data_IF_076764727663
#
_entry.id   IF_076764727663
#
_cell.length_a   1.000
_cell.length_b   1.000
_cell.length_c   1.000
_cell.angle_alpha   90.00
_cell.angle_beta   90.00
_cell.angle_gamma   90.00
#
_symmetry.space_group_name_H-M   'P 1'
#
loop_
_entity.id
_entity.type
_entity.pdbx_description
1 polymer ?
#
# COMPACT_ATOMS: atom_id res chain seq x y z
N UNK A 1 52.72 61.92 59.62
CA UNK A 1 52.96 61.20 58.26
C UNK A 1 52.36 60.06 58.13
N UNK A 2 51.83 59.99 57.29
CA UNK A 2 50.86 58.63 57.01
C UNK A 2 49.22 58.79 56.90
N UNK A 3 48.48 59.21 55.94
CA UNK A 3 47.99 59.26 54.88
C UNK A 3 46.55 58.18 54.74
N UNK A 4 45.83 58.01 54.00
CA UNK A 4 44.72 57.20 54.25
C UNK A 4 44.40 56.40 52.80
N UNK A 5 43.60 55.27 52.74
CA UNK A 5 42.92 54.14 51.52
C UNK A 5 41.48 53.81 52.38
N UNK A 6 40.74 54.65 52.49
CA UNK A 6 39.28 54.28 52.18
C UNK A 6 38.86 54.58 50.88
N UNK A 7 39.23 53.98 49.70
CA UNK A 7 39.13 54.01 48.30
C UNK A 7 38.87 53.00 47.38
N UNK A 8 38.28 51.74 47.60
CA UNK A 8 38.53 50.32 46.99
C UNK A 8 37.01 49.99 46.93
N UNK A 9 35.63 50.14 47.68
CA UNK A 9 34.65 49.26 47.93
C UNK A 9 34.01 49.54 47.18
N UNK A 10 33.89 50.90 46.94
CA UNK A 10 32.84 52.07 45.68
C UNK A 10 32.80 51.98 44.35
N UNK A 11 34.04 51.04 43.80
CA UNK A 11 34.31 51.22 42.71
C UNK A 11 33.76 49.85 41.86
N UNK A 12 33.60 48.67 42.79
CA UNK A 12 33.02 47.68 42.77
C UNK A 12 31.70 47.50 42.40
N UNK A 13 30.60 48.35 43.13
CA UNK A 13 29.25 48.73 42.43
C UNK A 13 28.40 49.30 41.28
N UNK A 14 29.55 50.52 40.79
CA UNK A 14 29.18 50.62 39.26
C UNK A 14 29.63 49.74 37.85
N UNK A 15 30.33 48.87 38.39
CA UNK A 15 30.37 47.52 37.23
C UNK A 15 29.09 46.40 37.24
N UNK A 16 28.55 46.48 37.66
CA UNK A 16 27.66 45.32 37.78
C UNK A 16 26.22 46.16 36.90
N UNK A 17 26.06 47.33 36.35
CA UNK A 17 25.15 47.63 35.52
C UNK A 17 25.51 47.59 33.89
N UNK A 18 26.28 47.15 33.89
CA UNK A 18 27.27 46.79 32.15
C UNK A 18 27.31 45.27 31.64
N UNK A 19 26.51 44.06 32.43
CA UNK A 19 26.24 43.14 31.89
C UNK A 19 24.92 42.96 30.90
N UNK A 20 24.43 43.81 29.80
CA UNK A 20 23.58 43.69 29.25
C UNK A 20 24.16 42.13 28.13
N UNK A 21 23.36 41.48 28.77
CA UNK A 21 23.02 40.15 28.17
C UNK A 21 22.28 40.25 27.00
N UNK A 22 22.58 40.72 25.42
CA UNK A 22 21.41 40.27 24.76
C UNK A 22 20.66 39.37 25.02
N UNK A 23 19.43 39.94 25.39
CA UNK A 23 18.03 39.37 25.20
C UNK A 23 18.02 39.24 23.47
N UNK A 24 18.50 37.88 22.90
CA UNK A 24 18.17 37.38 21.99
C UNK A 24 16.32 37.47 21.87
N UNK A 25 15.57 38.34 21.05
CA UNK A 25 14.15 38.37 20.81
C UNK A 25 14.27 36.62 20.86
N UNK A 26 13.55 35.63 21.51
CA UNK A 26 12.68 35.17 21.72
C UNK A 26 11.55 35.51 20.88
N UNK A 27 11.34 35.37 20.06
CA UNK A 27 9.65 35.52 19.13
C UNK A 27 8.98 34.19 19.96
N UNK A 28 8.98 34.06 21.17
CA UNK A 28 8.39 33.25 22.02
C UNK A 28 6.63 33.73 21.54
N UNK A 29 6.18 34.41 20.20
CA UNK A 29 4.61 34.42 20.89
C UNK A 29 4.37 33.32 19.58
N UNK A 30 4.42 31.76 20.09
CA UNK A 30 4.19 30.47 19.77
C UNK A 30 2.42 30.93 20.21
N UNK A 31 1.66 30.98 19.27
CA UNK A 31 -0.11 31.10 19.14
C UNK A 31 -0.16 30.32 20.38
N UNK A 32 -0.16 31.00 21.93
CA UNK A 32 -0.71 30.71 22.75
C UNK A 32 -1.52 29.59 22.71
N UNK A 33 -2.60 29.63 21.95
CA UNK A 33 -4.22 28.75 21.61
C UNK A 33 -3.59 27.53 20.57
N UNK A 34 -2.71 27.97 19.64
CA UNK A 34 -2.49 26.74 19.20
C UNK A 34 -1.45 26.00 18.65
N UNK A 35 -0.84 24.41 18.80
CA UNK A 35 0.19 24.06 19.49
C UNK A 35 0.29 22.18 18.60
N UNK A 36 1.14 22.05 17.72
CA UNK A 36 1.02 20.58 17.65
C UNK A 36 2.22 19.98 18.37
N UNK A 37 1.87 18.70 18.65
CA UNK A 37 3.00 17.81 19.15
C UNK A 37 3.20 16.69 18.30
N UNK A 38 4.11 16.27 18.10
CA UNK A 38 4.54 14.93 18.00
C UNK A 38 5.55 13.96 18.86
N UNK A 39 4.70 12.85 18.17
CA UNK A 39 5.21 12.01 19.75
C UNK A 39 5.71 12.69 20.93
N UNK A 40 4.51 13.28 21.26
CA UNK A 40 4.63 13.98 23.17
C UNK A 40 5.81 15.50 23.02
N UNK A 41 6.37 15.82 21.90
CA UNK A 41 6.99 16.67 21.63
C UNK A 41 6.85 17.94 20.69
N UNK A 42 6.90 19.39 20.67
CA UNK A 42 6.64 20.24 20.06
C UNK A 42 7.12 19.60 18.61
N UNK A 43 6.43 20.06 17.50
CA UNK A 43 6.49 19.45 16.12
C UNK A 43 7.94 20.57 15.55
N UNK A 44 8.65 19.57 14.89
CA UNK A 44 9.92 20.71 14.49
C UNK A 44 11.39 19.72 15.13
N UNK A 45 11.00 19.65 16.33
CA UNK A 45 12.14 18.64 17.67
C UNK A 45 12.49 17.08 16.62
N UNK A 46 11.15 16.39 16.69
CA UNK A 46 11.17 15.46 16.21
C UNK A 46 11.38 14.82 14.97
N UNK A 47 11.85 14.32 14.21
CA UNK A 47 11.65 14.22 13.07
C UNK A 47 10.94 12.78 12.53
N UNK A 48 10.32 12.84 11.00
CA UNK A 48 9.53 11.79 11.14
C UNK A 48 9.62 10.54 10.25
N UNK A 49 9.55 9.63 11.23
CA UNK A 49 10.73 8.41 10.23
C UNK A 49 9.77 7.58 9.07
N UNK A 50 10.60 7.55 7.79
CA UNK A 50 9.64 7.30 6.28
C UNK A 50 9.40 5.95 6.28
N UNK A 51 8.13 5.70 6.38
CA UNK A 51 7.50 4.55 5.67
C UNK A 51 6.86 4.33 7.07
N UNK A 52 6.73 4.93 8.75
CA UNK A 52 5.88 4.17 9.66
C UNK A 52 5.34 5.18 10.23
N UNK A 53 4.30 5.19 10.89
CA UNK A 53 2.99 5.81 11.54
C UNK A 53 4.04 6.64 12.83
N UNK A 54 4.00 7.97 12.91
CA UNK A 54 4.29 8.43 14.53
C UNK A 54 2.78 9.23 15.04
N UNK A 55 2.43 9.01 16.16
CA UNK A 55 1.84 9.98 16.71
C UNK A 55 1.63 11.27 16.76
N UNK A 56 0.59 11.99 16.68
CA UNK A 56 0.67 13.32 17.07
C UNK A 56 -0.20 14.14 17.74
N UNK A 57 -0.72 15.06 18.76
CA UNK A 57 -1.95 15.89 19.40
C UNK A 57 -2.01 17.23 18.79
N UNK A 58 -2.78 17.80 18.07
CA UNK A 58 -2.91 18.85 17.66
C UNK A 58 -4.04 19.65 18.87
N UNK A 59 -3.28 20.79 19.07
CA UNK A 59 -3.81 21.30 20.35
C UNK A 59 -4.73 22.83 19.51
N UNK A 60 -5.57 22.95 19.58
CA UNK A 60 -6.48 24.42 19.19
C UNK A 60 -7.70 25.02 19.97
N UNK A 61 -7.92 26.14 19.56
CA UNK A 61 -9.52 26.10 19.33
C UNK A 61 -10.37 26.20 18.20
N UNK A 62 -11.90 26.12 18.17
CA UNK A 62 -12.53 25.43 17.21
C UNK A 62 -12.43 26.37 15.92
N UNK A 63 -12.20 25.94 14.81
CA UNK A 63 -11.77 26.61 13.70
C UNK A 63 -10.43 26.38 13.45
N UNK A 64 -9.43 26.39 14.15
CA UNK A 64 -7.93 26.27 13.75
C UNK A 64 -7.77 24.85 12.80
N UNK A 65 -6.87 24.50 11.83
CA UNK A 65 -6.59 23.55 11.26
C UNK A 65 -5.02 23.48 11.28
N UNK A 66 -4.77 22.26 10.67
CA UNK A 66 -3.44 21.28 10.23
C UNK A 66 -3.36 20.82 8.71
N UNK A 67 -2.56 21.25 8.12
CA UNK A 67 -2.68 21.18 6.96
C UNK A 67 -0.81 20.28 6.62
N UNK A 68 -0.68 19.25 5.70
CA UNK A 68 0.60 18.31 5.86
C UNK A 68 0.60 18.20 4.13
N UNK A 69 1.75 17.74 3.43
CA UNK A 69 1.84 17.47 2.31
C UNK A 69 1.04 16.33 2.00
N UNK A 70 0.94 16.13 0.32
CA UNK A 70 0.59 14.74 -0.09
C UNK A 70 1.07 13.68 0.27
N UNK A 71 2.07 13.77 0.01
CA UNK A 71 3.74 12.74 0.45
C UNK A 71 3.13 11.94 2.14
N UNK A 72 2.29 12.98 2.99
CA UNK A 72 2.61 13.08 4.17
C UNK A 72 1.00 12.53 4.42
N UNK A 73 0.72 11.23 5.12
CA UNK A 73 -0.78 10.90 5.38
C UNK A 73 -1.01 11.13 6.91
N UNK A 74 -2.40 11.84 6.83
CA UNK A 74 -2.76 11.77 8.02
C UNK A 74 -3.84 10.85 8.86
N UNK A 75 -3.84 10.13 9.84
CA UNK A 75 -5.09 9.53 10.57
C UNK A 75 -5.31 9.71 11.53
N UNK A 76 -6.85 10.04 11.77
CA UNK A 76 -7.62 10.56 12.56
C UNK A 76 -8.67 9.82 12.72
N UNK A 77 -9.26 9.36 14.24
CA UNK A 77 -10.27 8.28 14.81
C UNK A 77 -10.13 7.07 13.65
N UNK A 78 -8.84 6.13 13.81
CA UNK A 78 -8.55 5.49 12.64
C UNK A 78 -9.18 5.29 11.10
N UNK A 79 -8.73 6.70 10.52
CA UNK A 79 -9.39 6.38 9.18
C UNK A 79 -8.58 7.56 8.84
N UNK A 80 -8.07 7.46 7.32
CA UNK A 80 -7.29 8.55 6.61
C UNK A 80 -8.27 9.71 6.56
N UNK A 81 -7.69 11.03 6.58
CA UNK A 81 -8.21 12.00 6.11
C UNK A 81 -7.12 12.40 5.18
N UNK A 82 -8.55 12.15 3.91
CA UNK A 82 -7.61 12.35 2.24
C UNK A 82 -7.11 13.55 1.93
N UNK A 83 -7.15 14.74 2.27
CA UNK A 83 -7.34 16.01 1.93
C UNK A 83 -6.16 16.39 2.52
N UNK A 84 -5.66 15.70 3.61
CA UNK A 84 -4.04 16.25 4.32
C UNK A 84 -4.22 17.39 5.28
N UNK A 85 -6.01 17.97 4.68
CA UNK A 85 -6.01 19.13 5.78
C UNK A 85 -7.44 18.50 7.12
N UNK A 86 -6.74 18.62 8.42
CA UNK A 86 -7.64 18.48 9.56
C UNK A 86 -8.26 20.11 9.94
N UNK A 87 -9.37 20.27 9.99
CA UNK A 87 -10.24 21.40 10.90
C UNK A 87 -10.33 20.35 12.32
N UNK A 88 -10.15 21.39 13.11
CA UNK A 88 -10.38 21.51 14.91
C UNK A 88 -11.69 21.63 14.69
N UNK A 89 -12.75 21.05 14.88
CA UNK A 89 -14.43 21.28 15.26
C UNK A 89 -14.56 21.59 16.92
N UNK A 90 -15.62 20.98 17.28
CA UNK A 90 -15.80 21.20 18.40
C UNK A 90 -14.58 20.99 19.24
N UNK A 91 -13.97 20.19 19.27
CA UNK A 91 -12.81 19.42 20.01
C UNK A 91 -11.73 20.40 20.42
N UNK A 92 -10.88 20.96 21.08
CA UNK A 92 -9.65 22.14 21.78
C UNK A 92 -8.39 20.71 21.65
N UNK A 93 -8.71 19.70 21.07
CA UNK A 93 -7.66 18.47 21.20
C UNK A 93 -8.09 17.69 20.25
N UNK A 94 -7.27 17.40 19.33
CA UNK A 94 -7.45 15.90 18.44
C UNK A 94 -6.06 14.91 18.32
N UNK A 95 -5.94 13.76 18.40
CA UNK A 95 -5.02 12.76 18.73
C UNK A 95 -5.23 11.82 17.17
N UNK A 96 -3.89 11.99 16.96
CA UNK A 96 -4.18 11.17 15.15
C UNK A 96 -2.94 10.46 14.90
N UNK A 97 -2.73 9.97 14.28
CA UNK A 97 -0.85 9.26 13.34
C UNK A 97 -1.08 10.55 12.26
N UNK A 98 0.61 10.77 11.95
CA UNK A 98 1.17 11.23 10.94
C UNK A 98 2.09 10.00 10.30
N UNK A 99 2.07 9.75 8.84
CA UNK A 99 3.12 8.69 8.06
C UNK A 99 3.54 9.45 6.65
N UNK A 100 4.72 10.03 7.28
CA UNK A 100 5.62 10.24 5.82
C UNK A 100 5.74 9.37 4.71
N UNK A 101 5.69 9.09 4.00
CA UNK A 101 5.56 8.38 3.09
C UNK A 101 6.74 7.50 2.50
N UNK A 102 7.59 6.31 2.37
CA UNK A 102 8.58 6.07 1.79
C UNK A 102 9.21 7.16 0.97
N UNK A 103 8.57 7.66 -0.27
CA UNK A 103 8.87 8.72 -1.44
C UNK A 103 8.58 9.83 -0.71
N UNK A 104 8.48 10.45 0.45
CA UNK A 104 8.47 11.97 0.92
C UNK A 104 9.19 13.09 0.80
N UNK A 105 9.00 13.74 -0.20
CA UNK A 105 10.46 15.10 -0.08
C UNK A 105 10.50 16.02 0.52
N UNK A 106 11.63 16.44 0.71
CA UNK A 106 12.64 17.43 1.43
C UNK A 106 12.28 18.39 0.86
N UNK A 107 12.14 19.98 1.69
CA UNK A 107 11.68 19.90 2.82
C UNK A 107 10.60 19.47 3.62
N UNK A 108 9.80 19.02 4.80
CA UNK A 108 8.96 18.46 4.82
C UNK A 108 7.95 20.00 5.73
N UNK A 109 7.40 20.58 5.44
CA UNK A 109 6.43 21.65 5.75
C UNK A 109 4.82 21.35 6.20
N UNK A 110 4.65 21.43 7.54
CA UNK A 110 3.35 21.62 8.05
C UNK A 110 2.96 22.28 8.44
N UNK A 111 2.31 23.10 7.99
CA UNK A 111 1.31 24.42 8.20
C UNK A 111 -0.25 24.28 8.59
N UNK A 112 -0.11 25.23 9.86
CA UNK A 112 -0.95 25.32 10.90
C UNK A 112 -1.93 27.00 10.61
N UNK A 113 -2.74 27.02 11.05
CA UNK A 113 -4.06 28.36 10.67
C UNK A 113 -4.68 28.31 12.16
N UNK A 114 -4.42 29.42 12.66
CA UNK A 114 -5.46 29.70 13.91
C UNK A 114 -6.63 30.45 13.68
N UNK A 115 -7.38 30.36 14.39
CA UNK A 115 -9.05 31.61 14.08
C UNK A 115 -8.53 32.89 13.76
N UNK A 116 -8.01 33.32 14.36
CA UNK A 116 -7.47 34.98 14.35
C UNK A 116 -6.65 35.18 12.96
N UNK A 117 -6.62 34.31 12.38
CA UNK A 117 -5.42 34.19 11.07
C UNK A 117 -4.68 34.03 10.83
N UNK A 118 -3.52 34.03 12.37
CA UNK A 118 -2.27 34.17 12.15
C UNK A 118 -2.13 32.63 11.36
N UNK A 119 -0.98 32.08 11.00
CA UNK A 119 -0.35 30.56 10.19
C UNK A 119 1.16 30.58 10.91
N UNK A 120 1.62 29.68 10.58
CA UNK A 120 2.45 28.91 11.24
C UNK A 120 2.54 28.02 10.58
N UNK A 121 4.12 28.00 10.12
CA UNK A 121 4.88 27.11 9.19
C UNK A 121 5.88 26.19 9.94
N UNK A 122 5.28 24.93 10.11
CA UNK A 122 6.79 24.11 10.94
C UNK A 122 7.42 22.95 10.18
N UNK A 123 9.16 23.32 9.56
CA UNK A 123 9.86 22.37 9.07
C UNK A 123 10.30 21.29 9.55
N UNK A 124 9.72 20.12 9.28
CA UNK A 124 9.77 18.32 10.03
C UNK A 124 10.97 17.83 9.36
N UNK A 125 11.96 17.28 9.95
CA UNK A 125 13.37 16.45 9.59
C UNK A 125 12.44 15.10 9.12
N UNK A 126 13.06 14.51 8.19
CA UNK A 126 12.83 13.15 7.99
C UNK A 126 13.99 12.25 8.51
N UNK A 127 13.65 11.33 8.81
CA UNK A 127 14.30 10.18 9.73
C UNK A 127 13.85 8.49 8.67
N UNK A 128 15.37 8.04 7.79
CA UNK A 128 14.62 7.04 7.60
C UNK A 128 14.96 5.37 8.48
N UNK A 129 13.90 4.81 8.24
CA UNK A 129 13.30 3.61 8.89
C UNK A 129 13.17 2.61 7.95
N UNK A 130 12.91 1.81 8.11
CA UNK A 130 11.84 0.15 7.57
C UNK A 130 10.46 0.74 7.79
N UNK A 131 9.76 1.06 6.72
CA UNK A 131 8.58 1.24 5.97
C UNK A 131 8.27 -0.18 6.87
N UNK A 132 6.69 0.23 7.22
CA UNK A 132 5.56 -0.59 8.12
C UNK A 132 5.03 -1.54 6.67
N UNK A 133 5.06 -1.44 5.55
CA UNK A 133 5.12 -2.52 4.40
C UNK A 133 6.51 -2.20 3.51
N UNK A 134 7.49 -3.33 3.81
CA UNK A 134 8.79 -2.64 2.98
C UNK A 134 8.94 -4.56 1.97
N UNK A 135 9.51 -4.15 0.71
CA UNK A 135 10.34 -5.16 0.06
C UNK A 135 11.07 -6.04 0.63
N UNK A 136 11.94 -5.43 1.79
CA UNK A 136 12.90 -5.87 2.72
C UNK A 136 11.89 -7.39 3.34
N UNK A 137 10.64 -6.91 4.13
CA UNK A 137 10.34 -7.85 4.98
C UNK A 137 9.30 -8.92 3.62
N UNK A 138 9.02 -7.94 2.43
CA UNK A 138 8.02 -9.41 1.47
C UNK A 138 9.29 -10.10 0.65
N UNK A 139 10.50 -9.72 0.23
CA UNK A 139 11.14 -10.56 0.42
C UNK A 139 11.54 -11.76 1.40
N UNK A 140 11.92 -11.39 2.71
CA UNK A 140 12.21 -12.37 3.83
C UNK A 140 10.70 -13.45 3.37
N UNK A 141 9.56 -12.62 3.77
CA UNK A 141 8.46 -13.57 3.62
C UNK A 141 8.68 -14.63 2.30
N UNK A 142 8.79 -14.20 0.96
CA UNK A 142 8.85 -14.70 -0.28
C UNK A 142 10.14 -16.34 -0.11
N UNK A 143 11.19 -15.86 0.28
CA UNK A 143 11.72 -16.61 0.60
C UNK A 143 12.08 -17.63 1.86
N UNK A 144 11.07 -17.11 3.08
CA UNK A 144 10.53 -17.79 3.71
C UNK A 144 9.68 -19.34 2.64
N UNK A 145 8.82 -18.40 2.49
CA UNK A 145 7.61 -19.12 1.81
C UNK A 145 8.06 -20.25 0.23
N UNK A 146 8.83 -19.85 -0.08
CA UNK A 146 9.78 -20.78 -1.31
C UNK A 146 10.66 -21.72 -1.38
N UNK A 147 11.44 -21.61 0.06
CA UNK A 147 12.97 -21.89 0.29
C UNK A 147 11.82 -23.55 0.87
N UNK A 148 13.07 -24.00 0.78
CA UNK A 148 13.09 -26.03 0.76
C UNK A 148 14.11 -26.45 1.58
N UNK A 149 13.85 -26.45 3.13
CA UNK A 149 14.92 -26.95 3.92
C UNK A 149 14.69 -28.40 4.77
N UNK A 150 15.46 -29.06 5.76
CA UNK A 150 14.96 -29.72 6.48
C UNK A 150 14.50 -28.98 8.11
N UNK A 151 14.82 -27.68 8.30
CA UNK A 151 14.26 -26.93 9.42
C UNK A 151 13.41 -25.96 9.18
N UNK A 152 11.62 -26.72 9.23
CA UNK A 152 10.82 -26.14 9.15
C UNK A 152 10.37 -24.52 10.04
N UNK A 153 11.40 -24.34 10.48
CA UNK A 153 11.49 -22.91 11.50
C UNK A 153 12.00 -21.83 10.63
N UNK A 154 12.47 -22.50 9.72
CA UNK A 154 13.62 -21.53 8.85
C UNK A 154 13.07 -20.98 7.11
N UNK A 155 12.15 -22.29 6.87
CA UNK A 155 11.92 -22.82 5.30
C UNK A 155 10.70 -22.94 5.64
N UNK A 156 9.35 -22.12 4.75
CA UNK A 156 8.24 -22.49 5.05
C UNK A 156 7.93 -24.16 3.83
N UNK A 157 8.54 -23.87 2.39
CA UNK A 157 8.44 -25.12 1.18
C UNK A 157 7.36 -25.05 1.41
N UNK A 158 6.18 -23.65 1.07
CA UNK A 158 4.96 -23.79 0.40
C UNK A 158 5.04 -23.38 -0.84
N UNK A 159 5.69 -24.61 -1.98
CA UNK A 159 5.71 -24.90 -3.58
C UNK A 159 4.76 -25.88 -3.96
N UNK A 160 4.68 -25.56 -5.09
CA UNK A 160 3.88 -26.77 -5.55
C UNK A 160 2.55 -26.92 -5.38
N UNK A 161 1.60 -25.52 -5.33
CA UNK A 161 0.63 -25.16 -4.84
C UNK A 161 -0.54 -25.11 -6.11
N UNK A 162 -0.18 -25.57 -7.00
CA UNK A 162 -1.43 -25.58 -8.11
C UNK A 162 -2.97 -26.37 -7.74
N UNK A 163 -3.75 -26.13 -8.43
CA UNK A 163 -4.92 -26.46 -7.92
C UNK A 163 -5.49 -27.71 -8.55
N UNK A 164 -6.12 -28.64 -7.85
CA UNK A 164 -6.19 -30.26 -7.87
C UNK A 164 -6.27 -30.89 -7.06
N UNK A 165 -7.46 -31.46 -6.46
CA UNK A 165 -7.23 -32.62 -5.04
C UNK A 165 -7.03 -33.76 -5.98
N UNK A 166 -6.30 -34.60 -5.17
CA UNK A 166 -5.64 -34.40 -3.72
C UNK A 166 -3.73 -33.70 -3.87
N UNK A 167 -3.87 -32.04 -3.89
CA UNK A 167 -3.10 -31.54 -3.85
C UNK A 167 -2.80 -31.43 -2.02
N UNK A 168 -1.17 -32.50 -1.46
CA UNK A 168 -1.33 -31.64 0.07
C UNK A 168 -0.65 -30.46 0.26
N UNK A 169 0.30 -30.34 -0.58
CA UNK A 169 1.06 -28.75 -0.82
C UNK A 169 -0.14 -27.44 -0.87
N UNK A 170 -1.16 -27.65 -1.66
CA UNK A 170 -2.34 -26.62 -1.42
C UNK A 170 -2.49 -26.44 0.16
N UNK A 171 -3.07 -27.22 -0.01
CA UNK A 171 -3.69 -27.19 1.56
C UNK A 171 -3.07 -27.16 2.79
N UNK A 172 -1.33 -27.41 2.76
CA UNK A 172 -0.63 -26.88 3.73
C UNK A 172 -0.23 -25.48 3.41
N UNK A 173 -0.43 -24.85 2.62
CA UNK A 173 -0.32 -23.27 1.84
C UNK A 173 -1.57 -22.48 2.61
N UNK A 174 -2.57 -23.14 2.02
CA UNK A 174 -4.25 -22.70 2.83
C UNK A 174 -4.15 -22.32 4.27
N UNK A 175 -3.32 -23.63 5.01
CA UNK A 175 -3.54 -23.67 6.13
C UNK A 175 -2.40 -22.55 6.99
N UNK A 176 -1.49 -22.37 6.24
CA UNK A 176 -0.10 -21.59 6.45
C UNK A 176 -1.08 -19.98 6.23
N UNK A 177 -1.27 -19.73 5.45
CA UNK A 177 -1.99 -18.41 5.35
C UNK A 177 -3.19 -18.30 6.02
N UNK A 178 -4.52 -18.91 6.20
CA UNK A 178 -5.25 -19.14 6.91
C UNK A 178 -4.78 -18.74 8.47
N UNK A 179 -3.74 -19.37 8.96
CA UNK A 179 -3.28 -18.98 10.49
C UNK A 179 -2.52 -17.31 10.35
N UNK A 180 -1.98 -16.70 9.19
CA UNK A 180 -1.45 -15.43 9.24
C UNK A 180 -2.65 -14.80 9.53
N UNK A 181 -3.59 -14.69 9.01
CA UNK A 181 -4.76 -13.75 8.73
C UNK A 181 -5.18 -13.94 10.09
N UNK A 182 -5.56 -15.27 10.43
CA UNK A 182 -6.36 -15.37 11.57
C UNK A 182 -5.62 -15.17 13.39
N UNK A 183 -4.32 -14.87 12.94
CA UNK A 183 -3.43 -14.71 13.93
C UNK A 183 -3.33 -12.80 13.86
N UNK A 184 -3.67 -12.04 13.41
CA UNK A 184 -3.80 -10.95 12.85
C UNK A 184 -5.33 -10.36 14.01
N UNK A 185 -5.96 -11.50 13.67
CA UNK A 185 -7.62 -11.15 14.10
C UNK A 185 -8.61 -10.47 13.22
N UNK A 186 -8.31 -11.30 11.71
CA UNK A 186 -8.78 -11.19 11.22
C UNK A 186 -10.11 -11.98 11.40
N UNK A 187 -11.55 -12.26 10.64
CA UNK A 187 -12.31 -12.82 10.52
C UNK A 187 -12.10 -13.91 9.55
N UNK A 188 -11.53 -15.16 9.24
CA UNK A 188 -10.89 -16.03 8.50
C UNK A 188 -11.78 -17.16 8.12
N UNK A 189 -11.99 -17.49 7.00
CA UNK A 189 -12.73 -18.53 6.42
C UNK A 189 -11.97 -19.06 5.15
N UNK A 190 -11.86 -20.27 5.06
CA UNK A 190 -11.94 -21.36 3.74
C UNK A 190 -13.14 -21.86 3.60
N UNK A 191 -13.32 -21.00 1.84
CA UNK A 191 -14.33 -21.77 1.24
C UNK A 191 -13.67 -22.47 -0.23
N UNK A 192 -14.23 -23.53 0.46
CA UNK A 192 -14.10 -24.80 -0.45
C UNK A 192 -15.27 -25.14 -1.18
N UNK A 193 -15.24 -24.97 -2.90
CA UNK A 193 -15.99 -25.11 -4.36
C UNK A 193 -15.91 -26.64 -4.52
N UNK A 194 -17.13 -27.23 -4.93
CA UNK A 194 -16.63 -28.73 -5.30
C UNK A 194 -17.19 -28.75 -6.75
N UNK A 195 -16.63 -28.53 -7.40
CA UNK A 195 -17.19 -29.06 -9.00
C UNK A 195 -17.52 -30.07 -9.32
N UNK A 196 -18.18 -31.10 -9.04
CA UNK A 196 -18.89 -32.53 -9.45
C UNK A 196 -18.65 -32.75 -10.93
N UNK A 197 -18.83 -32.02 -11.74
CA UNK A 197 -18.68 -31.90 -13.02
C UNK A 197 -17.40 -31.74 -13.79
N UNK A 198 -15.91 -31.53 -12.86
CA UNK A 198 -14.50 -31.65 -13.48
C UNK A 198 -13.97 -32.94 -12.63
N UNK A 199 -13.94 -33.89 -12.95
CA UNK A 199 -12.96 -35.25 -12.39
C UNK A 199 -11.89 -35.22 -12.06
N UNK A 200 -11.34 -34.58 -12.96
CA UNK A 200 -9.95 -33.80 -12.78
C UNK A 200 -9.19 -32.46 -11.91
N UNK A 201 -10.15 -31.81 -11.72
CA UNK A 201 -9.98 -30.72 -10.36
C UNK A 201 -11.16 -30.54 -10.38
N UNK A 202 -11.46 -31.08 -9.06
CA UNK A 202 -13.04 -30.80 -8.53
C UNK A 202 -13.44 -30.67 -7.18
N UNK A 203 -12.25 -29.47 -6.75
CA UNK A 203 -12.22 -28.99 -5.61
C UNK A 203 -11.47 -27.49 -6.00
N UNK A 204 -11.84 -26.30 -5.36
CA UNK A 204 -10.93 -25.30 -5.35
C UNK A 204 -11.10 -24.73 -4.03
N UNK A 205 -10.47 -24.00 -3.39
CA UNK A 205 -10.20 -23.69 -2.00
C UNK A 205 -9.50 -21.80 -2.01
N UNK A 206 -10.44 -21.16 -1.59
CA UNK A 206 -10.04 -20.01 -1.60
C UNK A 206 -9.73 -19.68 0.44
N UNK A 207 -8.85 -18.50 0.53
CA UNK A 207 -8.62 -18.27 2.27
C UNK A 207 -9.68 -16.64 1.72
N UNK A 208 -10.20 -16.07 2.67
CA UNK A 208 -11.17 -15.34 2.98
C UNK A 208 -10.96 -14.88 4.36
N UNK A 209 -10.70 -12.99 4.65
CA UNK A 209 -10.24 -12.97 5.55
C UNK A 209 -10.97 -11.52 5.84
N UNK A 210 -12.00 -11.72 6.86
CA UNK A 210 -13.09 -10.32 6.83
C UNK A 210 -12.56 -9.15 7.87
N UNK A 211 -12.86 -8.26 7.81
CA UNK A 211 -12.84 -7.02 9.04
C UNK A 211 -13.83 -6.13 8.81
N UNK A 212 -14.51 -6.25 9.66
CA UNK A 212 -15.82 -4.83 10.07
C UNK A 212 -16.06 -3.92 9.89
N UNK A 213 -16.60 -3.25 8.83
CA UNK A 213 -16.44 -1.65 8.50
C UNK A 213 -17.45 -0.85 9.48
N UNK A 214 -17.43 0.35 9.07
CA UNK A 214 -18.50 1.30 10.11
C UNK A 214 -19.83 1.53 9.55
N UNK A 215 -20.08 0.92 7.79
CA UNK A 215 -20.99 0.89 7.53
C UNK A 215 -21.32 -0.38 6.96
N UNK A 216 -22.44 -0.90 7.58
CA UNK A 216 -22.68 -2.28 7.56
C UNK A 216 -23.38 -2.52 6.06
N UNK A 217 -23.89 -1.68 5.02
CA UNK A 217 -24.39 -1.80 3.74
C UNK A 217 -23.55 -2.07 2.72
N UNK A 218 -22.34 -1.96 2.81
CA UNK A 218 -21.24 -2.16 1.68
C UNK A 218 -20.23 -3.01 2.12
N UNK A 219 -19.46 -2.98 0.71
CA UNK A 219 -18.33 -4.20 1.14
C UNK A 219 -16.97 -3.76 0.40
N UNK A 220 -15.92 -4.19 0.15
CA UNK A 220 -14.76 -3.45 -0.59
C UNK A 220 -13.99 -4.31 -0.32
N UNK A 221 -12.58 -4.84 -1.44
CA UNK A 221 -11.75 -5.79 -0.65
C UNK A 221 -10.68 -5.95 -1.71
N UNK A 222 -9.69 -6.23 -1.09
CA UNK A 222 -8.28 -6.83 -1.32
C UNK A 222 -7.96 -8.13 -2.18
N UNK A 223 -7.32 -8.91 -3.18
CA UNK A 223 -6.66 -9.78 -3.08
C UNK A 223 -5.71 -10.09 -4.35
N UNK A 224 -5.60 -11.47 -3.90
CA UNK A 224 -4.33 -11.72 -5.00
C UNK A 224 -4.47 -13.75 -5.10
N UNK A 225 -4.27 -14.16 -6.10
CA UNK A 225 -4.27 -15.77 -6.27
C UNK A 225 -3.49 -16.25 -5.81
N UNK A 226 -3.27 -17.47 -4.51
CA UNK A 226 -2.39 -18.40 -4.23
C UNK A 226 -2.13 -19.73 -5.09
N UNK A 227 -3.01 -20.13 -5.38
CA UNK A 227 -2.60 -21.12 -6.30
C UNK A 227 -1.39 -20.50 -7.34
N UNK A 228 -0.69 -21.92 -8.41
CA UNK A 228 0.25 -21.46 -9.08
C UNK A 228 -0.31 -22.32 -10.35
N UNK A 229 0.52 -22.06 -11.90
CA UNK A 229 -0.01 -22.53 -12.83
C UNK A 229 0.56 -24.11 -12.74
N UNK A 230 -0.34 -25.63 -13.40
CA UNK A 230 -0.29 -26.79 -12.81
C UNK A 230 0.67 -27.29 -13.61
N UNK A 231 1.31 -28.89 -13.55
CA UNK A 231 2.50 -29.05 -14.17
C UNK A 231 1.75 -29.57 -15.59
N UNK A 232 2.49 -29.21 -16.25
CA UNK A 232 2.19 -29.60 -17.93
C UNK A 232 1.43 -28.57 -18.60
N UNK A 233 1.00 -27.24 -17.73
CA UNK A 233 0.46 -26.38 -18.11
C UNK A 233 0.75 -25.19 -18.76
N UNK A 234 -0.11 -24.50 -20.37
CA UNK A 234 1.14 -23.54 -20.70
C UNK A 234 1.09 -22.39 -20.13
N UNK A 235 2.46 -21.02 -20.61
CA UNK A 235 3.30 -21.85 -21.73
C UNK A 235 4.43 -22.07 -21.32
N UNK A 236 5.01 -22.46 -19.91
CA UNK A 236 6.23 -22.75 -19.81
C UNK A 236 6.40 -24.45 -19.04
N UNK A 237 4.85 -24.86 -19.15
CA UNK A 237 4.62 -26.64 -18.58
C UNK A 237 4.42 -26.35 -16.85
N UNK A 238 4.24 -25.44 -16.44
CA UNK A 238 4.09 -25.35 -15.00
C UNK A 238 5.14 -24.85 -14.14
N UNK A 239 4.41 -24.68 -12.89
CA UNK A 239 5.40 -23.84 -11.66
C UNK A 239 5.55 -24.65 -10.72
N UNK A 240 6.86 -24.03 -9.42
CA UNK A 240 7.09 -25.05 -8.57
C UNK A 240 6.84 -24.02 -8.00
N UNK A 241 8.12 -22.44 -7.81
CA UNK A 241 7.66 -21.60 -6.74
C UNK A 241 6.40 -20.96 -7.17
N UNK A 242 6.02 -20.06 -8.07
CA UNK A 242 5.24 -19.18 -9.03
C UNK A 242 5.51 -17.90 -8.08
N UNK A 243 6.48 -17.83 -8.04
CA UNK A 243 7.50 -16.84 -7.18
C UNK A 243 6.71 -15.24 -7.87
N UNK A 244 6.90 -15.10 -8.90
CA UNK A 244 6.28 -13.63 -9.78
C UNK A 244 4.59 -13.95 -9.63
N UNK A 245 4.16 -15.36 -10.54
CA UNK A 245 2.89 -15.28 -10.35
C UNK A 245 2.26 -16.55 -10.05
N UNK A 246 1.86 -16.52 -8.48
CA UNK A 246 1.54 -15.04 -7.85
C UNK A 246 1.69 -15.39 -6.23
N UNK A 247 2.72 -15.91 -5.98
CA UNK A 247 3.30 -15.58 -4.43
C UNK A 247 3.33 -14.33 -4.34
N UNK A 248 3.98 -13.30 -5.15
CA UNK A 248 4.59 -12.37 -4.99
C UNK A 248 3.07 -10.93 -4.80
N UNK A 249 1.87 -11.24 -5.15
CA UNK A 249 0.95 -11.05 -4.59
C UNK A 249 0.06 -11.61 -3.17
N UNK A 250 0.20 -12.57 -3.29
CA UNK A 250 -0.03 -13.79 -2.01
C UNK A 250 0.76 -12.98 -0.85
N UNK A 251 2.30 -12.47 -1.05
CA UNK A 251 3.07 -12.12 0.04
C UNK A 251 2.36 -10.42 0.70
N UNK A 252 2.03 -9.88 -0.96
CA UNK A 252 2.36 -8.94 -0.35
C UNK A 252 0.62 -8.35 0.59
N UNK A 253 -0.54 -9.18 -0.13
CA UNK A 253 -1.67 -9.51 0.89
C UNK A 253 -1.70 -9.80 2.25
N UNK A 254 -0.64 -10.36 2.51
CA UNK A 254 -0.04 -11.03 4.15
C UNK A 254 0.01 -9.47 4.68
N UNK A 255 0.79 -8.74 4.17
CA UNK A 255 1.78 -7.69 4.58
C UNK A 255 0.75 -6.46 4.64
N UNK A 256 -0.18 -6.22 3.82
CA UNK A 256 -1.16 -5.55 3.80
C UNK A 256 -1.96 -5.51 5.07
N UNK A 257 -2.66 -6.82 5.16
CA UNK A 257 -3.26 -7.09 6.41
C UNK A 257 -2.73 -7.09 7.90
N UNK A 258 -0.78 -7.10 8.01
CA UNK A 258 -0.12 -6.96 9.11
C UNK A 258 -0.35 -4.98 9.20
N UNK A 259 -0.11 -4.38 8.15
CA UNK A 259 -0.50 -2.94 8.50
C UNK A 259 -1.21 -2.23 8.54
N UNK A 260 -2.51 -2.71 7.82
CA UNK A 260 -4.24 -2.36 8.58
C UNK A 260 -3.94 -2.32 9.93
N UNK A 261 -3.67 -3.59 10.48
CA UNK A 261 -3.72 -3.84 12.01
C UNK A 261 -2.83 -2.70 12.40
N UNK A 262 -1.75 -2.85 12.30
CA UNK A 262 -0.95 -2.10 12.88
C UNK A 262 -0.84 -0.33 13.35
N UNK A 263 -1.41 -0.36 12.00
CA UNK A 263 -1.81 1.51 12.17
C UNK A 263 -3.53 1.45 12.71
N UNK A 264 -4.08 0.23 12.88
CA UNK A 264 -5.37 -0.12 13.69
C UNK A 264 -6.26 0.92 13.09
N UNK A 265 -6.88 0.71 11.94
CA UNK A 265 -7.19 1.19 10.58
C UNK A 265 -8.76 0.73 11.30
N UNK A 266 -9.48 1.43 10.43
CA UNK A 266 -11.29 1.20 10.70
C UNK A 266 -12.04 1.74 9.08
N UNK A 267 -11.89 1.13 8.37
CA UNK A 267 -12.92 1.18 7.01
C UNK A 267 -14.18 1.66 7.31
N UNK A 268 -14.61 2.09 5.97
CA UNK A 268 -15.96 2.92 5.98
C UNK A 268 -16.74 1.69 5.83
N UNK A 269 -16.51 0.50 4.81
CA UNK A 269 -17.31 -0.77 4.43
C UNK A 269 -17.03 -1.89 4.71
N UNK A 270 -17.41 -3.04 5.03
CA UNK A 270 -17.13 -4.04 5.61
C UNK A 270 -16.07 -4.91 4.27
N UNK A 271 -14.63 -5.45 4.95
CA UNK A 271 -13.38 -5.22 3.90
C UNK A 271 -13.25 -6.45 4.38
N UNK A 272 -12.79 -7.17 2.63
CA UNK A 272 -12.54 -8.68 2.66
C UNK A 272 -11.25 -8.58 1.74
N UNK A 273 -10.28 -9.15 2.44
CA UNK A 273 -8.91 -9.50 2.13
C UNK A 273 -8.78 -11.48 1.22
N UNK A 274 -8.20 -11.55 0.75
CA UNK A 274 -8.77 -13.06 -0.27
C UNK A 274 -7.74 -12.98 -0.59
N UNK A 275 -7.32 -14.56 -0.66
CA UNK A 275 -6.22 -15.59 -1.78
C UNK A 275 -7.07 -15.98 -2.64
N UNK A 276 -7.34 -16.21 -3.51
CA UNK A 276 -7.95 -16.69 -4.75
C UNK A 276 -7.38 -18.08 -5.48
N UNK A 277 -8.03 -18.89 -5.30
CA UNK A 277 -7.56 -20.22 -6.51
C UNK A 277 -8.05 -20.77 -7.37
N UNK A 278 -7.36 -21.54 -8.38
CA UNK A 278 -8.04 -21.58 -9.79
C UNK A 278 -8.68 -20.50 -10.65
N UNK A 279 -7.59 -19.51 -10.13
CA UNK A 279 -7.17 -18.28 -10.80
C UNK A 279 -6.59 -18.89 -12.64
N UNK A 280 -6.05 -20.00 -12.51
CA UNK A 280 -5.00 -20.74 -13.64
C UNK A 280 -6.25 -21.54 -14.22
N UNK A 281 -7.10 -21.94 -13.71
CA UNK A 281 -8.06 -22.17 -14.21
C UNK A 281 -9.55 -21.81 -14.87
N UNK A 282 -9.34 -20.47 -14.78
CA UNK A 282 -10.69 -19.72 -15.41
C UNK A 282 -11.13 -19.13 -14.08
N UNK A 283 -10.22 -17.99 -13.03
CA UNK A 283 -11.11 -17.57 -12.14
C UNK A 283 -11.89 -18.02 -11.00
N UNK A 284 -12.15 -19.20 -10.99
CA UNK A 284 -12.78 -20.14 -10.57
C UNK A 284 -13.20 -20.13 -9.18
N UNK A 285 -11.85 -19.67 -8.26
CA UNK A 285 -12.28 -19.08 -6.61
C UNK A 285 -12.97 -17.70 -6.74
N UNK A 286 -12.57 -16.85 -7.31
CA UNK A 286 -13.26 -15.78 -7.07
C UNK A 286 -14.45 -15.34 -7.25
N UNK A 287 -14.85 -16.08 -8.66
CA UNK A 287 -15.94 -16.82 -8.99
C UNK A 287 -17.32 -17.03 -7.70
N UNK A 288 -16.35 -18.19 -7.50
CA UNK A 288 -17.38 -18.66 -6.66
C UNK A 288 -17.28 -17.93 -5.05
N UNK A 289 -16.36 -17.46 -4.59
CA UNK A 289 -17.15 -15.62 -3.49
C UNK A 289 -18.05 -14.84 -4.37
N UNK A 290 -17.83 -14.73 -5.32
CA UNK A 290 -18.67 -13.69 -6.02
C UNK A 290 -19.86 -14.09 -6.19
N UNK A 291 -20.50 -15.40 -6.55
CA UNK A 291 -21.36 -15.79 -7.10
C UNK A 291 -22.24 -16.71 -5.94
N UNK A 292 -21.49 -17.79 -5.33
CA UNK A 292 -22.42 -18.57 -4.15
C UNK A 292 -23.05 -17.93 -3.03
N UNK A 293 -24.18 -18.25 -2.82
CA UNK A 293 -24.47 -18.14 -1.34
C UNK A 293 -24.29 -19.19 -0.59
N UNK A 294 -23.45 -18.27 0.49
CA UNK A 294 -23.24 -18.92 1.84
C UNK A 294 -22.43 -17.34 2.81
N UNK A 295 -22.35 -18.23 4.27
CA UNK A 295 -22.36 -16.60 5.08
C UNK A 295 -20.67 -15.96 4.93
N UNK A 296 -20.29 -16.24 4.48
CA UNK A 296 -18.90 -15.62 4.29
C UNK A 296 -18.44 -15.18 2.84
N UNK A 297 -19.01 -15.52 1.64
CA UNK A 297 -19.46 -15.07 0.34
C UNK A 297 -19.78 -13.97 0.48
N UNK A 298 -19.63 -13.28 -0.60
CA UNK A 298 -20.00 -11.99 -1.04
C UNK A 298 -21.11 -11.91 -1.09
N UNK A 299 -21.73 -10.87 0.28
CA UNK A 299 -22.91 -10.19 1.01
C UNK A 299 -24.07 -10.04 -0.84
N UNK A 300 -25.39 -10.07 -1.06
CA UNK A 300 -25.89 -9.90 -2.20
C UNK A 300 -26.87 -8.77 -1.41
N UNK A 301 -26.81 -8.18 -0.40
CA UNK A 301 -27.73 -6.78 -0.19
C UNK A 301 -26.95 -6.09 0.40
N UNK A 302 -25.66 -5.98 -0.07
CA UNK A 302 -24.47 -4.60 0.04
C UNK A 302 -24.24 -4.09 -1.01
N UNK A 303 -23.82 -3.00 -1.48
CA UNK A 303 -23.06 -2.28 -2.56
C UNK A 303 -21.71 -3.25 -2.03
N UNK A 304 -20.97 -3.91 -3.78
CA UNK A 304 -19.28 -4.06 -3.73
C UNK A 304 -18.83 -2.98 -4.18
N UNK A 305 -18.35 -1.52 -3.23
CA UNK A 305 -17.76 -0.47 -4.14
C UNK A 305 -16.24 -0.68 -4.30
N UNK A 306 -15.57 -1.41 -4.34
CA UNK A 306 -14.13 -1.38 -4.91
C UNK A 306 -13.61 -2.38 -5.13
N UNK A 307 -12.63 -3.39 -5.77
CA UNK A 307 -11.51 -4.26 -5.37
C UNK A 307 -10.46 -4.13 -6.25
N UNK A 308 -9.68 -4.02 -5.26
CA UNK A 308 -8.13 -3.99 -5.57
C UNK A 308 -7.15 -5.39 -5.75
N UNK A 309 -6.54 -5.93 -7.05
CA UNK A 309 -6.33 -6.99 -7.48
C UNK A 309 -4.35 -7.26 -7.49
N UNK A 310 -3.82 -8.07 -7.12
CA UNK A 310 -2.44 -7.95 -7.11
C UNK A 310 -1.99 -9.09 -8.20
N UNK A 311 -1.17 -9.14 -8.83
CA UNK A 311 -1.10 -10.34 -9.72
C UNK A 311 0.23 -9.92 -10.57
N UNK A 312 0.76 -10.49 -10.65
CA UNK A 312 2.24 -10.16 -11.64
C UNK A 312 3.13 -9.03 -11.63
N UNK A 313 3.35 -8.75 -10.25
CA UNK A 313 3.16 -6.86 -10.09
C UNK A 313 4.91 -6.82 -9.28
N UNK A 314 5.45 -7.83 -9.04
CA UNK A 314 7.04 -7.89 -8.54
C UNK A 314 8.48 -7.27 -9.18
N UNK A 315 8.04 -8.08 -10.94
CA UNK A 315 8.85 -6.89 -11.62
C UNK A 315 8.61 -5.63 -12.21
N UNK A 316 8.91 -4.29 -11.64
CA UNK A 316 8.06 -3.34 -12.38
C UNK A 316 9.32 -2.14 -12.11
N UNK A 317 8.79 -0.87 -12.59
CA UNK A 317 9.32 0.34 -12.38
C UNK A 317 9.58 0.78 -10.60
N UNK A 318 10.96 0.74 -9.42
CA UNK A 318 12.05 1.68 -10.21
C UNK A 318 13.19 0.48 -10.75
N UNK A 319 12.82 -0.94 -10.98
CA UNK A 319 13.82 -1.16 -11.51
C UNK A 319 14.08 -1.71 -12.88
N UNK A 320 15.25 -2.01 -13.36
CA UNK A 320 16.17 -1.80 -14.45
C UNK A 320 16.49 -3.30 -15.25
N UNK A 321 16.13 -3.18 -16.54
CA UNK A 321 16.24 -4.06 -17.51
C UNK A 321 17.86 -4.08 -17.49
N UNK A 322 18.25 -5.17 -17.64
CA UNK A 322 20.19 -4.98 -18.15
C UNK A 322 20.32 -4.24 -19.32
N UNK A 323 19.35 -3.91 -19.82
CA UNK A 323 19.44 -2.99 -21.41
C UNK A 323 19.71 -1.47 -20.28
N UNK A 324 19.57 -1.12 -19.38
CA UNK A 324 19.54 0.14 -18.45
C UNK A 324 17.81 0.57 -18.55
N UNK A 325 17.44 0.06 -19.30
CA UNK A 325 15.71 0.64 -18.99
C UNK A 325 15.21 0.42 -18.12
N UNK A 326 14.06 1.36 -17.77
CA UNK A 326 12.99 0.84 -16.91
C UNK A 326 12.35 -0.58 -17.13
N UNK A 327 12.16 -1.20 -15.77
CA UNK A 327 10.98 -2.37 -16.63
C UNK A 327 9.28 -0.80 -16.00
N UNK A 328 8.22 -1.62 -17.08
CA UNK A 328 7.63 -1.01 -17.00
C UNK A 328 6.45 -1.28 -15.70
N UNK A 329 5.78 -0.20 -15.55
CA UNK A 329 4.73 -0.51 -14.36
C UNK A 329 3.32 -0.32 -14.42
N UNK A 330 2.39 -1.06 -14.48
CA UNK A 330 0.72 -1.02 -15.06
C UNK A 330 0.25 -0.89 -13.79
N UNK A 331 -1.33 -0.15 -13.82
CA UNK A 331 -1.87 0.26 -13.31
C UNK A 331 -2.89 0.36 -14.00
N UNK A 332 -4.24 -0.37 -13.98
CA UNK A 332 -5.45 0.14 -14.71
C UNK A 332 -6.63 -0.02 -14.00
N UNK A 333 -7.35 0.66 -14.36
CA UNK A 333 -8.53 1.12 -13.52
C UNK A 333 -9.38 0.30 -14.22
N UNK A 334 -11.26 -0.06 -13.77
CA UNK A 334 -12.27 -0.09 -14.46
C UNK A 334 -13.55 -0.08 -13.51
N UNK A 335 -14.60 -0.52 -14.20
CA UNK A 335 -14.96 -0.76 -15.65
C UNK A 335 -15.00 0.90 -16.41
N UNK A 336 -14.43 0.33 -18.13
CA UNK A 336 -14.32 0.93 -18.73
C UNK A 336 -15.15 1.08 -19.97
N UNK A 337 -16.43 1.79 -19.95
CA UNK A 337 -17.13 1.96 -21.50
C UNK A 337 -16.52 2.78 -22.48
N UNK A 338 -16.09 4.05 -22.04
CA UNK A 338 -15.18 4.55 -23.53
C UNK A 338 -13.96 5.05 -22.94
N UNK A 339 -13.18 4.59 -23.49
CA UNK A 339 -11.86 4.58 -23.52
C UNK A 339 -11.14 6.13 -23.87
N UNK A 340 -12.24 7.24 -24.36
CA UNK A 340 -12.08 8.14 -24.77
C UNK A 340 -11.88 9.78 -23.58
N UNK A 341 -12.43 8.75 -22.30
CA UNK A 341 -12.68 9.57 -20.89
C UNK A 341 -12.24 8.57 -19.82
N UNK A 342 -12.14 9.58 -18.86
CA UNK A 342 -12.01 8.60 -17.48
C UNK A 342 -13.26 8.90 -17.17
N UNK A 343 -14.13 7.78 -16.59
CA UNK A 343 -15.77 7.52 -16.20
C UNK A 343 -15.39 7.38 -14.41
N UNK A 344 -14.59 6.50 -14.16
CA UNK A 344 -14.60 5.93 -12.81
C UNK A 344 -13.94 7.00 -11.75
N UNK A 345 -14.58 7.18 -10.96
CA UNK A 345 -13.55 7.89 -9.48
C UNK A 345 -12.20 7.67 -9.26
N UNK A 346 -12.49 5.64 -9.13
CA UNK A 346 -11.24 5.40 -8.59
C UNK A 346 -9.95 5.36 -9.18
N UNK A 347 -10.33 5.88 -11.08
CA UNK A 347 -8.78 6.71 -11.63
C UNK A 347 -8.24 7.77 -11.00
N UNK A 348 -9.09 8.58 -10.79
CA UNK A 348 -8.48 9.48 -10.00
C UNK A 348 -7.65 9.55 -8.57
N UNK A 349 -8.25 8.73 -7.81
CA UNK A 349 -7.12 7.97 -6.50
C UNK A 349 -5.87 7.30 -7.17
N UNK A 350 -5.89 6.25 -8.01
CA UNK A 350 -4.54 5.58 -8.43
C UNK A 350 -3.73 6.68 -9.49
N UNK A 351 -4.40 7.42 -10.00
CA UNK A 351 -3.15 8.79 -10.48
C UNK A 351 -3.05 9.51 -9.17
N UNK A 352 -3.49 9.93 -8.26
CA UNK A 352 -3.13 10.61 -7.36
C UNK A 352 -1.81 9.96 -6.38
N UNK A 353 -2.67 8.90 -6.32
CA UNK A 353 -1.45 7.89 -5.69
C UNK A 353 0.15 7.69 -6.40
N UNK A 354 -0.20 7.37 -7.52
CA UNK A 354 1.19 7.10 -8.23
C UNK A 354 1.58 8.25 -8.29
N UNK A 355 1.55 9.14 -8.86
CA UNK A 355 2.03 10.57 -9.43
C UNK A 355 2.39 11.81 -8.36
N UNK A 356 1.05 11.73 -7.38
CA UNK A 356 1.15 13.37 -6.30
C UNK A 356 1.71 12.58 -5.16
N UNK A 357 1.25 11.18 -4.90
CA UNK A 357 2.44 10.87 -3.54
C UNK A 357 2.73 10.22 -3.14
N UNK A 358 3.47 9.53 -4.57
CA UNK A 358 4.89 8.58 -4.57
C UNK A 358 5.47 9.11 -5.48
N UNK A 359 4.98 10.37 -5.99
CA UNK A 359 5.99 10.97 -7.28
C UNK A 359 6.62 10.64 -8.29
N UNK A 360 5.68 9.56 -9.11
CA UNK A 360 6.70 8.35 -10.02
C UNK A 360 6.34 9.91 -11.02
N UNK A 361 7.13 9.80 -12.22
CA UNK A 361 7.47 9.95 -13.80
C UNK A 361 5.97 10.17 -14.32
N UNK A 362 5.31 10.72 -14.68
CA UNK A 362 4.71 10.87 -15.41
C UNK A 362 5.07 9.80 -16.89
N UNK A 363 5.55 10.83 -17.62
CA UNK A 363 6.35 11.04 -18.95
C UNK A 363 7.78 10.42 -19.38
N UNK A 364 7.85 9.15 -18.26
CA UNK A 364 9.26 8.31 -18.38
C UNK A 364 8.70 7.06 -19.67
N UNK A 365 9.54 7.17 -20.66
CA UNK A 365 9.30 6.19 -22.08
C UNK A 365 10.70 5.79 -22.15
N UNK A 366 10.90 4.39 -23.13
CA UNK A 366 12.07 3.45 -23.09
C UNK A 366 11.82 4.36 -25.20
N UNK A 367 13.31 3.99 -25.57
CA UNK A 367 13.72 3.48 -26.99
C UNK A 367 13.18 2.31 -27.47
N UNK A 368 11.49 2.22 -27.85
CA UNK A 368 11.05 0.95 -28.52
C UNK A 368 9.64 0.78 -27.85
N UNK A 369 9.05 -0.07 -27.85
CA UNK A 369 8.02 -0.20 -27.14
C UNK A 369 7.77 -1.40 -26.27
N UNK A 370 7.54 -1.87 -24.76
CA UNK A 370 7.19 -2.81 -23.86
C UNK A 370 6.63 -4.03 -24.76
N UNK A 371 6.28 -4.08 -25.88
CA UNK A 371 4.93 -5.14 -26.19
C UNK A 371 3.68 -5.44 -26.21
N UNK A 372 3.04 -5.56 -26.57
CA UNK A 372 1.79 -5.06 -26.32
C UNK A 372 1.37 -6.10 -25.66
N UNK A 373 1.39 -6.03 -24.08
CA UNK A 373 0.20 -6.83 -23.59
C UNK A 373 -0.93 -6.52 -23.26
N UNK A 374 -1.89 -7.05 -24.60
CA UNK A 374 -3.30 -6.81 -24.16
C UNK A 374 -3.94 -5.63 -23.86
N UNK A 375 -4.20 -4.15 -23.87
CA UNK A 375 -5.03 -3.21 -24.59
C UNK A 375 -4.75 -2.30 -25.45
N UNK A 376 -5.44 -2.44 -26.95
CA UNK A 376 -4.71 -1.83 -27.64
C UNK A 376 -5.43 -0.38 -27.95
N UNK A 377 -5.94 0.15 -27.02
CA UNK A 377 -6.35 1.28 -27.25
C UNK A 377 -5.70 2.84 -27.19
N UNK A 378 -4.13 2.21 -26.47
CA UNK A 378 -3.41 3.46 -26.42
C UNK A 378 -2.53 3.23 -27.13
N UNK A 379 -2.11 3.65 -28.67
CA UNK A 379 -1.08 3.87 -29.32
C UNK A 379 -0.01 4.92 -28.54
N UNK A 380 -0.25 6.00 -27.84
CA UNK A 380 0.95 6.43 -27.38
C UNK A 380 1.83 5.91 -25.90
N UNK A 381 0.80 5.04 -25.61
CA UNK A 381 1.08 4.41 -24.10
C UNK A 381 2.20 3.03 -24.71
N UNK A 382 2.56 2.78 -25.77
CA UNK A 382 3.54 1.66 -26.27
C UNK A 382 4.97 1.73 -25.41
N UNK A 383 5.19 2.85 -25.44
CA UNK A 383 6.56 3.17 -25.07
C UNK A 383 6.71 3.51 -23.16
N UNK A 384 5.82 4.05 -22.77
CA UNK A 384 5.55 4.54 -21.87
C UNK A 384 5.87 3.32 -20.48
N UNK A 385 6.78 3.67 -19.38
CA UNK A 385 7.03 3.07 -17.84
C UNK A 385 6.44 3.58 -17.58
N UNK A 386 5.32 4.07 -16.64
CA UNK A 386 3.95 4.38 -16.36
C UNK A 386 2.66 4.04 -17.12
N UNK A 387 2.37 2.91 -16.92
CA UNK A 387 0.92 2.66 -18.05
C UNK A 387 -0.33 3.06 -16.84
N UNK A 388 -0.53 3.99 -16.73
CA UNK A 388 -1.46 4.39 -15.45
C UNK A 388 -3.07 4.86 -16.07
N UNK A 389 -3.82 3.92 -16.54
CA UNK A 389 -4.81 4.54 -17.35
C UNK A 389 -6.70 3.46 -16.53
N UNK A 390 -7.65 4.13 -16.95
CA UNK A 390 -8.33 3.26 -16.79
C UNK A 390 -8.75 2.42 -18.45
N UNK A 391 -8.89 1.12 -18.17
CA UNK A 391 -9.25 0.09 -19.44
C UNK A 391 -9.86 -0.85 -18.90
N UNK A 392 -10.10 -1.64 -20.29
CA UNK A 392 -10.92 -2.86 -20.19
C UNK A 392 -10.11 -4.03 -20.38
N UNK A 393 -8.76 -4.18 -19.72
CA UNK A 393 -7.58 -4.93 -19.65
C UNK A 393 -8.35 -5.91 -18.76
N UNK A 394 -8.71 -6.87 -18.90
CA UNK A 394 -8.96 -8.14 -17.84
C UNK A 394 -8.82 -9.18 -18.10
N UNK A 395 -7.52 -9.61 -17.16
CA UNK A 395 -6.90 -11.35 -17.41
C UNK A 395 -6.91 -12.08 -15.89
N UNK A 396 -7.25 -11.59 -14.65
CA UNK A 396 -7.02 -11.66 -13.35
C UNK A 396 -8.45 -11.74 -12.79
N UNK A 397 -8.40 -12.31 -11.23
CA UNK A 397 -9.90 -12.41 -10.54
C UNK A 397 -10.39 -11.07 -10.20
N UNK A 398 -10.29 -9.72 -10.65
CA UNK A 398 -10.83 -8.33 -10.33
C UNK A 398 -11.63 -8.16 -11.83
N UNK A 399 -11.30 -9.14 -12.75
CA UNK A 399 -13.02 -9.35 -13.70
C UNK A 399 -13.76 -9.63 -13.42
N UNK A 400 -13.66 -10.71 -12.28
CA UNK A 400 -14.90 -11.66 -11.53
C UNK A 400 -15.87 -10.02 -10.64
N UNK A 401 -15.20 -9.15 -10.36
CA UNK A 401 -15.94 -8.00 -9.33
C UNK A 401 -16.59 -7.11 -10.44
N UNK A 402 -15.34 -6.48 -11.45
CA UNK A 402 -15.58 -5.63 -12.55
C UNK A 402 -17.14 -6.10 -12.78
N UNK A 403 -17.38 -7.21 -13.73
CA UNK A 403 -18.14 -7.53 -14.17
C UNK A 403 -20.03 -7.69 -13.39
N UNK A 404 -19.35 -7.59 -11.94
CA UNK A 404 -20.58 -6.96 -10.94
C UNK A 404 -20.73 -6.14 -10.32
N UNK A 405 -20.21 -4.76 -11.42
CA UNK A 405 -20.26 -3.15 -11.08
C UNK A 405 -19.10 -2.94 -10.28
N UNK A 406 -18.04 -3.67 -9.42
CA UNK A 406 -17.39 -3.08 -8.53
C UNK A 406 -16.57 -2.13 -9.65
N UNK A 407 -15.76 -0.77 -9.12
CA UNK A 407 -14.67 -0.37 -9.60
C UNK A 407 -13.36 -1.33 -9.37
N UNK A 408 -12.30 -0.94 -10.00
CA UNK A 408 -11.15 -2.33 -9.66
C UNK A 408 -10.00 -1.50 -10.37
N UNK A 409 -8.99 -1.62 -9.22
CA UNK A 409 -7.57 -1.41 -9.53
C UNK A 409 -6.83 -2.95 -9.86
N UNK A 410 -6.23 -2.77 -11.14
CA UNK A 410 -5.23 -4.13 -10.80
C UNK A 410 -3.48 -3.74 -11.55
N UNK A 411 -2.96 -3.78 -10.38
CA UNK A 411 -1.17 -3.82 -10.89
C UNK A 411 -0.91 -5.24 -11.25
N UNK A 412 -0.19 -4.42 -12.70
CA UNK A 412 0.66 -5.92 -13.28
C UNK A 412 2.08 -4.91 -13.55
N UNK A 413 3.39 -5.81 -13.52
CA UNK A 413 4.82 -5.66 -13.83
C UNK A 413 4.90 -5.97 -15.15
N UNK A 414 5.99 -6.16 -15.19
CA UNK A 414 6.47 -7.35 -16.72
C UNK A 414 5.59 -7.80 -17.66
N UNK A 415 5.84 -7.64 -18.44
CA UNK A 415 4.66 -8.59 -19.54
C UNK A 415 5.68 -9.94 -19.53
N UNK A 416 5.19 -11.08 -20.06
CA UNK A 416 5.84 -12.22 -20.91
C UNK A 416 6.65 -12.29 -21.56
N UNK A 417 7.28 -10.71 -22.05
CA UNK A 417 8.39 -10.58 -23.23
C UNK A 417 9.49 -10.40 -22.52
N UNK A 418 9.68 -9.32 -21.07
CA UNK A 418 10.25 -9.10 -20.06
C UNK A 418 10.69 -10.21 -19.24
N UNK A 419 9.43 -10.87 -18.66
CA UNK A 419 9.90 -12.09 -18.22
C UNK A 419 9.54 -13.43 -18.13
N UNK A 420 9.99 -14.12 -19.10
CA UNK A 420 9.96 -15.34 -20.21
C UNK A 420 9.94 -16.54 -18.91
N UNK A 421 9.74 -16.34 -17.56
CA UNK A 421 9.54 -17.66 -17.10
C UNK A 421 8.20 -17.60 -16.39
N UNK A 422 7.08 -16.95 -16.83
CA UNK A 422 5.87 -16.90 -16.64
C UNK A 422 5.51 -18.40 -17.16
N UNK A 423 4.58 -18.98 -16.29
CA UNK A 423 4.03 -20.08 -16.19
C UNK A 423 5.37 -21.46 -16.63
N UNK A 424 6.80 -21.21 -15.74
CA UNK A 424 7.74 -22.07 -15.99
C UNK A 424 8.15 -22.52 -14.57
N UNK A 425 8.95 -23.54 -14.89
CA UNK A 425 10.14 -23.79 -13.54
C UNK A 425 10.94 -23.12 -13.27
N UNK A 426 11.27 -22.23 -13.90
CA UNK A 426 11.99 -20.78 -13.96
C UNK A 426 11.51 -19.98 -13.33
N UNK A 427 9.89 -20.05 -12.78
CA UNK A 427 9.40 -18.70 -11.95
C UNK A 427 9.53 -18.93 -10.47
N UNK A 428 10.88 -18.53 -10.37
CA UNK A 428 11.69 -18.30 -8.50
C UNK A 428 11.89 -17.32 -8.49
N UNK A 429 11.77 -16.95 -6.82
CA UNK A 429 12.61 -15.85 -6.26
C UNK A 429 14.02 -15.22 -7.00
N UNK A 430 15.12 -16.25 -7.01
CA UNK A 430 15.82 -16.14 -7.26
C UNK A 430 16.21 -15.53 -8.76
N UNK A 431 15.17 -15.85 -9.80
CA UNK A 431 15.30 -15.63 -11.37
C UNK A 431 14.70 -14.01 -10.90
N UNK A 432 14.04 -13.85 -10.08
CA UNK A 432 12.74 -12.85 -10.29
C UNK A 432 13.75 -11.57 -10.03
N UNK A 433 14.76 -11.93 -8.68
CA UNK A 433 16.06 -11.28 -8.52
C UNK A 433 17.15 -10.85 -9.47
N UNK A 434 17.87 -12.21 -10.01
CA UNK A 434 18.78 -12.00 -11.42
C UNK A 434 18.16 -11.11 -12.65
N UNK A 435 16.74 -11.15 -12.54
CA UNK A 435 16.19 -10.83 -13.78
C UNK A 435 16.53 -8.72 -13.75
N UNK A 436 16.37 -8.59 -12.36
CA UNK A 436 16.09 -7.22 -11.57
C UNK A 436 17.70 -6.21 -11.31
N UNK A 437 18.48 -7.29 -10.92
CA UNK A 437 19.85 -7.27 -11.21
C UNK A 437 20.17 -7.39 -9.68
N UNK A 438 19.71 -7.77 -8.72
CA UNK A 438 19.62 -8.58 -7.30
C UNK A 438 18.49 -8.28 -6.62
N UNK A 439 18.76 -8.68 -5.23
CA UNK A 439 17.70 -8.65 -4.27
C UNK A 439 17.30 -7.31 -3.91
N UNK A 440 18.34 -6.37 -3.60
CA UNK A 440 18.13 -5.28 -3.37
C UNK A 440 17.22 -4.69 -4.62
N UNK A 441 17.31 -4.33 -5.73
CA UNK A 441 16.54 -4.04 -6.62
C UNK A 441 15.39 -4.26 -6.91
N UNK A 442 14.83 -5.81 -6.82
CA UNK A 442 13.82 -6.85 -6.53
C UNK A 442 12.96 -5.88 -5.51
N UNK A 443 13.68 -5.22 -4.10
CA UNK A 443 12.88 -5.34 -2.56
C UNK A 443 12.66 -3.39 -3.11
N UNK A 444 13.34 -2.86 -3.91
CA UNK A 444 12.79 -1.30 -4.48
C UNK A 444 11.87 -1.54 -5.19
N UNK A 445 12.01 -2.62 -6.33
CA UNK A 445 10.56 -2.71 -7.67
C UNK A 445 9.35 -3.08 -6.37
N UNK A 446 9.59 -3.86 -5.73
CA UNK A 446 7.78 -4.50 -5.05
C UNK A 446 7.26 -3.63 -4.16
N UNK A 447 8.49 -2.84 -3.35
CA UNK A 447 8.17 -1.92 -2.64
C UNK A 447 7.32 -0.94 -3.12
N UNK A 448 7.81 0.29 -4.55
CA UNK A 448 6.95 0.84 -5.19
C UNK A 448 5.34 0.24 -4.90
N UNK A 449 5.66 -0.18 -5.90
CA UNK A 449 3.88 -1.28 -6.46
C UNK A 449 3.12 -1.82 -4.83
N UNK A 450 3.75 -1.73 -3.65
CA UNK A 450 3.17 -2.37 -2.93
C UNK A 450 2.63 -1.14 -1.85
N UNK A 451 3.44 0.04 -1.88
CA UNK A 451 3.18 1.41 -1.02
C UNK A 451 1.39 1.93 -2.03
N UNK A 452 1.67 2.03 -3.80
CA UNK A 452 0.43 2.33 -4.54
C UNK A 452 -0.68 1.47 -4.23
N UNK A 453 -0.54 0.34 -4.10
CA UNK A 453 -1.89 -0.60 -4.01
C UNK A 453 -2.40 -0.24 -2.27
N UNK A 454 -1.11 0.00 -1.11
CA UNK A 454 -1.73 -0.06 0.09
C UNK A 454 -2.23 1.37 0.18
N UNK A 455 -2.13 2.66 -0.75
CA UNK A 455 -2.31 3.84 -0.18
C UNK A 455 -3.41 3.86 -1.04
N UNK A 456 -3.68 3.66 -2.52
CA UNK A 456 -5.05 3.49 -2.65
C UNK A 456 -5.62 2.58 -2.65
N UNK A 457 -6.01 1.51 -1.52
CA UNK A 457 -7.29 1.14 -0.68
C UNK A 457 -7.43 1.95 0.53
N UNK A 458 -6.58 2.74 1.15
CA UNK A 458 -6.93 3.74 2.07
C UNK A 458 -7.87 5.17 1.27
N UNK A 459 -7.17 5.74 -0.05
CA UNK A 459 -8.01 6.54 -0.26
C UNK A 459 -8.83 6.37 -0.91
N UNK A 460 -9.57 5.18 -1.61
CA UNK A 460 -10.53 4.61 -2.17
C UNK A 460 -11.73 4.35 -0.87
N UNK A 461 -11.39 3.68 0.05
CA UNK A 461 -12.05 3.70 1.36
C UNK A 461 -12.40 4.70 1.95
N UNK A 462 -12.05 5.86 1.57
CA UNK A 462 -12.11 7.70 1.70
C UNK A 462 -13.21 8.21 1.06
N UNK A 463 -13.31 7.56 -0.64
CA UNK A 463 -14.10 8.23 -1.74
C UNK A 463 -15.44 8.17 -1.76
N UNK A 464 -16.27 9.06 -1.73
CA UNK A 464 -17.85 8.84 -1.39
C UNK A 464 -18.72 8.60 -2.67
N UNK A 465 -17.50 8.83 -4.08
CA UNK A 465 -18.12 8.85 -5.10
C UNK A 465 -17.94 7.38 -5.70
N UNK A 466 -16.63 6.48 -5.43
CA UNK A 466 -16.20 5.20 -5.70
C UNK A 466 -17.87 4.20 -5.14
N UNK A 467 -18.62 3.96 -6.60
CA UNK A 467 -19.70 3.24 -6.32
C UNK A 467 -19.89 1.63 -7.21
N UNK A 468 -20.71 1.01 -7.05
CA UNK A 468 -21.09 0.12 -7.72
C UNK A 468 -21.74 0.78 -9.03
N UNK A 469 -21.54 0.64 -9.72
CA UNK A 469 -21.94 1.01 -11.36
C UNK A 469 -22.57 -0.13 -12.11
N UNK A 470 -23.43 -1.18 -11.55
CA UNK A 470 -23.67 -2.63 -12.31
C UNK A 470 -25.19 -2.89 -11.64
#
# INVERSE_FOLDING_TARGET
MRRPQSLVLVLVILAAGLSGCFGASESDAGIKSLNLQIAHEDAGVVALPRGQPIDFTLYGEEGAWLEVPDDVLMFVNHSLVPTGYLHLDDDEEVYGQILATPYTIEPVILKMMAMDGSNLEIEVALENETPIVSGQEWYQKMDFITSVCDDSTKCGAYINRWMGSPNPNFERAASFFQGHFAGLGYETHILRVIDHLNPSEPESLNMIAWQKGRNSSCVQGMGAHMDIAPPGGPPGGGTYEGAYDNTAGTVSMMLFAKAFKELDIVFECDTFLALWSSEEEGLRGSSAFATNDCDYCLPKDKELRFYINMDMMGISWPAKKSTGDPFPYHAWSGPDADSAIIEQPITYVMDHVIFDVQHAPRNLSIDGNYGAGCDQHWDEHDNLTMDVHEDTFGRSDHVTFRNLGAQTIFHLGAYDADYDAYHSPSDTLDNMAQVVGGQDELEKSIQFVMWSAFMEFLFADQEPLIRNVG
#
